data_IF_165537614760
#
_entry.id   IF_165537614760
#
_cell.length_a   1.000
_cell.length_b   1.000
_cell.length_c   1.000
_cell.angle_alpha   90.00
_cell.angle_beta   90.00
_cell.angle_gamma   90.00
#
_symmetry.space_group_name_H-M   'P 1'
#
loop_
_entity.id
_entity.type
_entity.pdbx_description
1 polymer ?
#
# COMPACT_ATOMS: atom_id res chain seq x y z
N UNK A 1 17.63 39.21 -34.73
CA UNK A 1 17.89 38.48 -33.30
C UNK A 1 16.37 37.79 -33.05
N UNK A 2 16.64 36.02 -33.18
CA UNK A 2 15.29 35.27 -33.20
C UNK A 2 15.47 34.58 -32.14
N UNK A 3 14.06 35.15 -31.29
CA UNK A 3 13.94 34.59 -29.86
C UNK A 3 13.26 33.26 -29.78
N UNK A 4 14.07 31.92 -30.26
CA UNK A 4 13.43 30.90 -30.43
C UNK A 4 12.55 30.04 -28.90
N UNK A 5 11.07 31.17 -27.98
CA UNK A 5 10.97 30.61 -27.49
C UNK A 5 11.18 28.56 -27.10
N UNK A 6 11.65 28.22 -26.45
CA UNK A 6 11.11 26.87 -26.00
C UNK A 6 9.84 26.38 -25.69
N UNK A 7 9.17 26.26 -26.63
CA UNK A 7 8.28 25.39 -26.75
C UNK A 7 8.30 24.26 -25.73
N UNK A 8 7.67 24.13 -24.48
CA UNK A 8 7.93 23.08 -23.50
C UNK A 8 7.02 21.51 -24.85
N UNK A 9 7.80 21.08 -25.20
CA UNK A 9 7.92 19.89 -25.50
C UNK A 9 6.37 18.98 -25.06
N UNK A 10 5.67 18.76 -25.77
CA UNK A 10 4.49 18.13 -25.99
C UNK A 10 4.95 16.78 -25.73
N UNK A 11 5.75 16.16 -24.77
CA UNK A 11 6.48 14.97 -24.68
C UNK A 11 5.47 14.07 -24.76
N UNK A 12 5.01 13.94 -25.77
CA UNK A 12 3.90 12.66 -25.65
C UNK A 12 4.19 11.66 -24.37
N UNK A 13 2.84 11.26 -23.93
CA UNK A 13 2.31 10.22 -22.69
C UNK A 13 2.95 9.08 -23.14
N UNK A 14 4.40 9.35 -23.19
CA UNK A 14 5.31 8.36 -22.94
C UNK A 14 4.90 7.82 -21.37
N UNK A 15 4.20 6.54 -21.41
CA UNK A 15 3.87 5.67 -20.10
C UNK A 15 5.60 5.33 -19.55
N UNK A 16 5.44 6.56 -18.31
CA UNK A 16 6.80 6.50 -16.99
C UNK A 16 7.47 5.33 -17.02
N UNK A 17 7.44 4.15 -17.38
CA UNK A 17 7.93 3.06 -17.23
C UNK A 17 8.75 2.91 -16.20
N UNK A 18 9.92 3.47 -16.05
CA UNK A 18 10.76 3.74 -14.88
C UNK A 18 9.90 3.56 -13.45
N UNK A 19 9.02 4.37 -13.55
CA UNK A 19 8.16 5.00 -12.72
C UNK A 19 6.94 3.77 -12.12
N UNK A 20 6.58 3.19 -12.91
CA UNK A 20 5.93 2.14 -13.03
C UNK A 20 6.74 0.92 -12.63
N UNK A 21 7.58 0.47 -13.20
CA UNK A 21 8.60 -0.42 -12.60
C UNK A 21 8.53 -0.08 -11.10
N UNK A 22 9.23 0.76 -10.70
CA UNK A 22 9.68 1.08 -8.85
C UNK A 22 8.39 1.08 -8.22
N UNK A 23 7.20 1.14 -8.65
CA UNK A 23 6.00 1.06 -7.78
C UNK A 23 5.44 -0.50 -7.59
N UNK A 24 5.78 -0.95 -9.23
CA UNK A 24 5.14 -2.27 -9.23
C UNK A 24 6.50 -3.45 -8.03
N UNK A 25 7.73 -2.92 -8.12
CA UNK A 25 9.10 -3.62 -7.37
C UNK A 25 8.52 -3.26 -5.84
N UNK A 26 8.38 -2.00 -5.17
CA UNK A 26 7.39 -2.22 -4.28
C UNK A 26 6.41 -3.02 -3.80
N UNK A 27 5.47 -2.78 -4.83
CA UNK A 27 4.47 -3.50 -4.31
C UNK A 27 4.16 -5.58 -4.13
N UNK A 28 5.48 -5.79 -5.33
CA UNK A 28 5.88 -7.21 -4.98
C UNK A 28 6.48 -7.62 -3.72
N UNK A 29 7.23 -6.35 -3.22
CA UNK A 29 7.41 -6.19 -1.82
C UNK A 29 6.47 -6.54 -0.62
N UNK A 30 6.01 -5.77 -0.95
CA UNK A 30 4.97 -5.74 0.22
C UNK A 30 4.02 -6.71 0.11
N UNK A 31 3.49 -7.68 -1.20
CA UNK A 31 2.94 -8.92 -1.45
C UNK A 31 3.58 -9.74 -0.73
N UNK A 32 4.77 -10.07 -1.08
CA UNK A 32 5.65 -11.20 -0.10
C UNK A 32 5.40 -10.85 1.19
N UNK A 33 6.11 -9.60 1.88
CA UNK A 33 5.68 -9.70 3.05
C UNK A 33 4.40 -9.52 3.68
N UNK A 34 3.37 -9.43 3.10
CA UNK A 34 2.30 -9.75 3.47
C UNK A 34 1.46 -11.12 3.84
N UNK A 35 2.51 -11.97 2.47
CA UNK A 35 2.19 -13.40 2.47
C UNK A 35 2.96 -14.37 4.24
N UNK A 36 4.20 -13.68 3.97
CA UNK A 36 5.10 -14.24 5.09
C UNK A 36 3.91 -14.28 6.21
N UNK A 37 3.69 -13.07 7.08
CA UNK A 37 3.05 -12.81 8.02
C UNK A 37 1.93 -13.51 8.09
N UNK A 38 1.00 -13.36 7.23
CA UNK A 38 -0.30 -13.77 7.63
C UNK A 38 -0.18 -14.85 7.21
N UNK A 39 0.65 -15.95 6.74
CA UNK A 39 1.49 -17.74 6.49
C UNK A 39 1.85 -18.05 7.26
N UNK A 40 2.43 -17.30 7.82
CA UNK A 40 3.41 -17.30 9.18
C UNK A 40 1.72 -18.25 10.47
N UNK A 41 1.80 -16.50 10.78
CA UNK A 41 0.59 -16.47 11.89
C UNK A 41 -0.79 -18.14 11.87
N UNK A 42 -0.84 -18.16 10.00
CA UNK A 42 -1.92 -18.65 9.49
C UNK A 42 -1.38 -20.15 9.56
N UNK A 43 -0.27 -20.63 9.55
CA UNK A 43 -0.02 -21.79 9.46
C UNK A 43 0.88 -22.46 11.12
N UNK A 44 1.44 -21.54 11.73
CA UNK A 44 2.66 -21.71 12.62
C UNK A 44 2.12 -20.55 14.01
N UNK A 45 1.22 -20.13 13.76
CA UNK A 45 0.74 -19.22 14.47
C UNK A 45 -0.66 -19.84 16.13
N UNK A 46 -1.16 -20.74 15.56
CA UNK A 46 -1.76 -21.65 16.61
C UNK A 46 -1.52 -22.87 17.21
N UNK A 47 -1.23 -23.34 18.13
CA UNK A 47 -0.49 -24.78 18.98
C UNK A 47 -1.58 -24.53 19.79
N UNK A 48 -1.67 -26.47 19.29
CA UNK A 48 -2.93 -27.26 20.27
C UNK A 48 -2.09 -27.49 21.36
N UNK A 49 -2.39 -26.68 22.92
CA UNK A 49 -1.16 -27.87 24.14
C UNK A 49 -2.52 -28.81 23.79
N UNK A 50 -2.07 -30.13 25.02
CA UNK A 50 -2.60 -31.09 24.97
C UNK A 50 -3.99 -31.80 25.52
N UNK A 51 -4.50 -30.37 25.80
CA UNK A 51 -6.17 -30.08 26.56
C UNK A 51 -7.38 -29.58 26.02
N UNK A 52 -6.67 -28.76 24.64
CA UNK A 52 -7.97 -28.13 24.16
C UNK A 52 -7.59 -28.34 22.71
N UNK A 53 -9.33 -28.64 22.43
CA UNK A 53 -9.53 -29.14 21.09
C UNK A 53 -9.38 -27.76 20.06
N UNK A 54 -9.45 -26.75 20.58
CA UNK A 54 -9.22 -25.40 19.35
C UNK A 54 -7.92 -25.27 19.68
N UNK A 55 -6.93 -24.99 18.58
CA UNK A 55 -5.39 -24.06 18.73
C UNK A 55 -5.67 -22.72 19.28
N UNK A 56 -4.60 -22.88 20.16
CA UNK A 56 -4.30 -20.98 20.64
C UNK A 56 -3.06 -20.11 20.43
N UNK A 57 -3.23 -19.49 20.02
CA UNK A 57 -2.66 -18.23 19.15
C UNK A 57 -1.12 -18.16 20.15
N UNK A 58 -0.04 -18.29 19.35
CA UNK A 58 1.48 -18.05 19.78
C UNK A 58 1.28 -17.18 20.68
N UNK A 59 0.73 -15.59 20.33
CA UNK A 59 1.30 -14.26 21.12
C UNK A 59 0.18 -14.54 21.77
N UNK A 60 0.69 -14.90 22.87
CA UNK A 60 0.04 -14.17 24.71
C UNK A 60 -1.09 -15.32 24.45
N UNK A 61 -1.33 -16.40 24.22
CA UNK A 61 -2.95 -16.69 24.14
C UNK A 61 -4.31 -16.14 23.75
N UNK A 62 -3.09 -14.52 22.91
CA UNK A 62 -4.63 -13.55 22.54
C UNK A 62 -4.78 -13.76 20.74
N UNK A 63 -5.86 -14.22 20.74
CA UNK A 63 -6.59 -14.68 19.48
C UNK A 63 -7.18 -13.60 18.52
N UNK A 64 -7.02 -12.29 19.20
CA UNK A 64 -7.30 -11.04 19.35
C UNK A 64 -6.39 -10.30 17.79
N UNK A 65 -4.75 -10.75 18.46
CA UNK A 65 -3.78 -10.27 17.97
C UNK A 65 -3.29 -11.26 16.58
N UNK A 66 -3.43 -12.71 16.71
CA UNK A 66 -3.26 -13.22 15.26
C UNK A 66 -4.57 -13.23 14.55
N UNK A 67 -5.49 -13.10 15.00
CA UNK A 67 -6.58 -12.44 13.60
C UNK A 67 -6.52 -10.95 12.95
N UNK A 68 -5.90 -9.96 14.09
CA UNK A 68 -5.82 -8.92 13.69
C UNK A 68 -4.97 -8.57 12.71
N UNK A 69 -3.49 -9.53 12.84
CA UNK A 69 -2.24 -9.63 12.00
C UNK A 69 -2.39 -10.58 10.44
N UNK A 70 -3.46 -11.33 10.45
CA UNK A 70 -4.21 -12.27 9.76
C UNK A 70 -4.95 -11.07 8.30
N UNK A 71 -5.61 -10.81 9.52
CA UNK A 71 -7.09 -9.85 8.92
C UNK A 71 -6.09 -8.52 8.31
N UNK A 72 -5.00 -8.11 8.48
CA UNK A 72 -4.39 -6.95 7.78
C UNK A 72 -3.20 -7.83 6.99
N UNK A 73 -2.98 -8.63 6.95
CA UNK A 73 -1.86 -9.16 6.25
C UNK A 73 -2.89 -9.58 4.60
N UNK A 74 -4.18 -10.40 4.97
CA UNK A 74 -4.57 -10.38 3.78
C UNK A 74 -5.23 -9.33 3.14
N UNK A 75 -5.41 -8.53 3.65
CA UNK A 75 -5.82 -7.36 3.04
C UNK A 75 -4.57 -6.26 2.21
N UNK A 76 -3.76 -6.44 3.08
CA UNK A 76 -2.71 -5.84 2.47
C UNK A 76 -2.17 -6.92 0.75
N UNK A 77 -2.25 -7.97 1.08
CA UNK A 77 -2.14 -8.60 -0.22
C UNK A 77 -3.16 -8.64 -1.34
N UNK A 78 -4.67 -8.52 -1.14
CA UNK A 78 -5.46 -8.23 -1.85
C UNK A 78 -5.04 -6.97 -2.33
N UNK A 79 -4.92 -5.99 -2.08
CA UNK A 79 -4.77 -5.05 -2.30
C UNK A 79 -3.29 -4.57 -2.96
N UNK A 80 -2.28 -5.23 -2.73
CA UNK A 80 -0.97 -5.37 -3.81
C UNK A 80 -1.46 -5.63 -5.18
N UNK A 81 -2.67 -6.64 -5.42
CA UNK A 81 -3.34 -7.41 -6.69
C UNK A 81 -4.14 -6.47 -7.31
N UNK A 82 -4.67 -5.69 -6.61
CA UNK A 82 -5.75 -5.01 -6.95
C UNK A 82 -5.58 -3.74 -7.28
N UNK A 83 -4.31 -2.76 -7.31
CA UNK A 83 -3.78 -1.82 -7.44
C UNK A 83 -3.13 -1.88 -8.79
N UNK A 84 -2.24 -2.75 -9.18
CA UNK A 84 -1.27 -2.90 -10.35
C UNK A 84 -2.80 -3.12 -11.07
N UNK A 85 -3.35 -3.76 -11.21
CA UNK A 85 -4.72 -4.07 -12.25
C UNK A 85 -5.53 -2.15 -12.34
N UNK A 86 -5.72 -1.97 -11.64
CA UNK A 86 -6.14 -0.48 -11.72
C UNK A 86 -5.39 0.21 -12.57
N UNK A 87 -4.31 0.26 -11.45
CA UNK A 87 -3.19 1.32 -12.63
C UNK A 87 -2.73 1.07 -14.37
N UNK A 88 -2.67 -0.97 -14.76
CA UNK A 88 -3.06 -0.73 -16.10
C UNK A 88 -4.19 -0.38 -16.25
N UNK A 89 -5.55 -0.88 -16.10
CA UNK A 89 -6.66 -0.45 -17.07
C UNK A 89 -6.51 1.16 -17.07
N UNK A 90 -6.35 1.98 -16.22
CA UNK A 90 -6.78 3.17 -16.02
C UNK A 90 -5.79 4.35 -17.18
N UNK A 91 -4.19 3.42 -17.12
CA UNK A 91 -3.08 3.78 -18.50
C UNK A 91 -4.04 3.93 -19.60
N UNK A 92 -5.02 3.13 -19.93
CA UNK A 92 -5.69 2.83 -21.25
C UNK A 92 -7.11 3.79 -21.16
N UNK A 93 -7.34 4.31 -20.20
CA UNK A 93 -8.69 4.94 -20.12
C UNK A 93 -8.30 6.54 -20.17
N UNK A 94 -9.02 7.56 -21.10
CA UNK A 94 -8.60 8.72 -21.30
C UNK A 94 -9.10 9.25 -20.77
N UNK A 95 -9.95 9.13 -19.48
CA UNK A 95 -10.86 9.93 -18.56
C UNK A 95 -9.86 10.79 -17.68
N UNK A 96 -8.99 11.81 -17.53
CA UNK A 96 -8.39 12.28 -16.35
C UNK A 96 -9.44 12.27 -15.08
N UNK A 97 -10.79 12.21 -14.90
CA UNK A 97 -11.45 12.41 -13.31
C UNK A 97 -11.10 11.10 -12.81
N UNK A 98 -10.76 10.14 -13.51
CA UNK A 98 -10.63 8.65 -12.96
C UNK A 98 -9.39 8.30 -12.75
N UNK A 99 -8.06 8.92 -13.78
CA UNK A 99 -7.36 8.75 -12.53
C UNK A 99 -7.08 9.46 -11.65
N UNK A 100 -7.42 10.94 -11.27
CA UNK A 100 -7.21 11.66 -10.52
C UNK A 100 -8.32 10.71 -9.06
N UNK A 101 -8.82 10.05 -9.03
CA UNK A 101 -9.66 9.35 -7.81
C UNK A 101 -8.93 8.19 -7.46
N UNK A 102 -7.98 7.88 -8.44
CA UNK A 102 -7.73 6.22 -8.17
C UNK A 102 -5.91 6.61 -7.36
N UNK A 103 -5.23 7.67 -8.14
CA UNK A 103 -4.47 8.32 -7.35
C UNK A 103 -4.53 8.96 -6.23
N UNK A 104 -5.82 9.78 -6.03
CA UNK A 104 -6.27 9.94 -4.23
C UNK A 104 -6.43 8.37 -3.69
N UNK A 105 -7.37 7.51 -4.01
CA UNK A 105 -7.25 6.14 -3.74
C UNK A 105 -6.23 5.70 -3.15
N UNK A 106 -5.23 5.05 -4.09
CA UNK A 106 -4.06 4.99 -3.80
C UNK A 106 -3.32 5.43 -2.57
N UNK A 107 -2.60 6.82 -2.51
CA UNK A 107 -2.23 8.01 -1.56
C UNK A 107 -3.14 7.30 -0.41
N UNK A 108 -4.09 7.55 -0.33
CA UNK A 108 -5.24 7.12 1.23
C UNK A 108 -5.25 5.77 1.87
N UNK A 109 -5.19 5.02 0.78
CA UNK A 109 -5.01 3.51 1.30
C UNK A 109 -3.67 3.42 1.83
N UNK A 110 -2.81 3.68 1.17
CA UNK A 110 -1.32 3.08 1.71
C UNK A 110 -1.26 3.97 2.47
N UNK A 111 -1.67 5.52 2.55
CA UNK A 111 -1.37 5.76 3.71
C UNK A 111 -1.90 5.02 5.25
N UNK A 112 -3.55 4.74 4.90
CA UNK A 112 -4.27 3.93 6.19
C UNK A 112 -3.52 2.48 6.47
N UNK A 113 -3.06 2.17 5.16
CA UNK A 113 -2.34 0.75 6.00
C UNK A 113 -0.98 0.85 6.58
N UNK A 114 -0.01 1.90 6.07
CA UNK A 114 0.62 2.04 6.97
C UNK A 114 0.68 1.83 8.62
N UNK A 115 -0.57 2.90 8.90
CA UNK A 115 -0.63 2.61 10.52
C UNK A 115 -1.11 1.55 10.66
N UNK A 116 -2.26 0.90 10.00
CA UNK A 116 -2.67 -0.81 10.39
C UNK A 116 -1.53 -1.66 10.76
N UNK A 117 -0.39 -1.62 9.52
CA UNK A 117 0.61 -1.99 10.10
C UNK A 117 1.85 -1.45 11.31
N UNK A 118 1.70 0.14 11.28
CA UNK A 118 2.07 0.24 12.84
C UNK A 118 1.37 -0.27 14.01
N UNK A 119 0.21 -0.65 13.58
CA UNK A 119 -0.77 -1.06 14.80
C UNK A 119 -0.32 -2.48 15.00
N UNK A 120 -0.02 -3.24 14.00
CA UNK A 120 0.31 -4.93 14.08
C UNK A 120 1.31 -5.37 14.57
N UNK A 121 2.37 -4.41 14.48
CA UNK A 121 3.47 -4.63 14.66
C UNK A 121 3.47 -4.05 16.35
N UNK A 122 3.18 -2.76 16.87
CA UNK A 122 2.89 -2.88 18.25
C UNK A 122 2.29 -4.10 18.84
N UNK A 123 1.42 -4.25 18.54
CA UNK A 123 0.21 -5.44 18.57
C UNK A 123 0.82 -6.31 18.77
N UNK A 124 1.67 -7.38 18.07
CA UNK A 124 2.87 -8.60 17.98
C UNK A 124 3.41 -8.68 18.93
N UNK A 125 4.71 -7.24 18.92
CA UNK A 125 5.55 -6.79 19.77
C UNK A 125 5.51 -7.25 21.42
N UNK A 126 4.38 -6.45 22.11
CA UNK A 126 3.94 -6.21 22.86
C UNK A 126 3.51 -7.85 23.69
N UNK A 127 3.08 -8.14 22.67
CA UNK A 127 1.93 -9.71 22.82
C UNK A 127 3.12 -10.84 23.00
N UNK A 128 4.44 -10.80 21.96
CA UNK A 128 5.85 -11.56 21.61
C UNK A 128 6.15 -11.22 22.92
N UNK A 129 6.66 -10.25 24.01
CA UNK A 129 7.30 -10.12 25.13
C UNK A 129 6.51 -10.33 26.43
N UNK A 130 5.66 -10.19 26.43
CA UNK A 130 4.16 -11.25 27.23
C UNK A 130 4.33 -12.84 26.83
N UNK A 131 4.97 -13.19 26.29
CA UNK A 131 4.94 -14.25 26.05
C UNK A 131 6.11 -16.42 26.10
N UNK A 132 5.26 -16.67 26.92
CA UNK A 132 6.64 -17.58 27.05
C UNK A 132 7.06 -18.66 26.00
N UNK A 133 8.26 -18.21 25.82
CA UNK A 133 8.90 -18.85 24.79
C UNK A 133 9.54 -20.32 24.96
N UNK A 134 9.01 -20.83 25.83
CA UNK A 134 9.11 -22.42 26.16
C UNK A 134 8.01 -23.62 25.55
N UNK A 135 7.33 -23.06 24.91
CA UNK A 135 5.86 -23.66 23.82
C UNK A 135 5.98 -23.35 22.39
N UNK A 136 6.25 -22.21 22.32
CA UNK A 136 5.66 -21.55 20.94
C UNK A 136 7.17 -21.69 19.96
N UNK A 137 6.58 -21.37 18.59
CA UNK A 137 7.57 -21.45 17.50
C UNK A 137 8.11 -20.18 17.66
N UNK A 138 9.38 -19.75 18.56
CA UNK A 138 10.02 -18.84 18.32
C UNK A 138 10.78 -17.95 17.32
N UNK A 139 10.82 -18.27 16.05
CA UNK A 139 11.36 -17.96 15.08
C UNK A 139 10.05 -17.85 13.74
N UNK A 140 8.93 -18.12 13.95
CA UNK A 140 7.60 -17.88 13.13
C UNK A 140 7.38 -16.35 14.03
N UNK A 141 6.80 -16.62 15.53
CA UNK A 141 6.82 -15.44 16.16
C UNK A 141 7.69 -14.41 15.52
N UNK A 142 8.87 -14.29 15.73
CA UNK A 142 10.27 -13.23 15.32
C UNK A 142 10.05 -12.76 14.30
N UNK A 143 9.67 -13.93 13.15
CA UNK A 143 9.41 -13.50 11.74
C UNK A 143 8.24 -12.53 11.34
N UNK A 144 7.04 -13.00 11.81
CA UNK A 144 5.76 -12.12 11.76
C UNK A 144 6.04 -10.91 12.69
N UNK A 145 6.82 -10.58 13.45
CA UNK A 145 6.96 -9.13 14.33
C UNK A 145 8.08 -8.17 13.12
N UNK A 146 9.31 -9.18 12.56
CA UNK A 146 10.26 -8.53 11.79
C UNK A 146 9.85 -8.19 10.28
N UNK A 147 9.07 -9.10 9.80
CA UNK A 147 7.97 -8.80 8.01
C UNK A 147 6.89 -7.65 8.68
N UNK A 148 6.51 -7.59 10.13
CA UNK A 148 5.40 -6.25 9.83
C UNK A 148 6.22 -5.04 10.29
N UNK A 149 7.26 -5.06 10.97
CA UNK A 149 7.64 -4.00 11.07
C UNK A 149 8.91 -3.56 8.99
N UNK A 150 8.68 -4.64 8.61
CA UNK A 150 9.12 -4.13 7.13
C UNK A 150 8.20 -3.70 5.93
N UNK A 151 7.15 -3.83 6.39
CA UNK A 151 5.86 -3.60 5.76
C UNK A 151 5.58 -2.29 6.33
N UNK A 152 5.51 -1.82 7.47
CA UNK A 152 5.33 -0.40 7.18
C UNK A 152 6.25 0.66 6.67
N UNK A 153 7.60 0.46 6.18
CA UNK A 153 8.90 0.83 5.41
C UNK A 153 7.90 1.04 4.49
N UNK A 154 8.05 0.11 3.56
CA UNK A 154 6.94 -0.20 2.26
C UNK A 154 5.93 0.07 1.72
N UNK A 155 4.84 0.29 2.78
CA UNK A 155 3.57 1.03 3.02
C UNK A 155 4.32 2.54 3.02
N UNK A 156 5.08 2.99 3.78
CA UNK A 156 5.07 4.72 3.59
C UNK A 156 6.17 5.29 2.36
N UNK A 157 6.88 4.18 1.71
CA UNK A 157 7.88 4.82 0.62
C UNK A 157 6.67 4.51 -0.60
N UNK A 158 5.47 3.12 -0.75
CA UNK A 158 4.32 3.18 -1.02
C UNK A 158 3.50 4.80 -1.61
N UNK A 159 3.53 5.28 0.29
CA UNK A 159 2.41 6.53 -0.11
C UNK A 159 3.32 7.49 -0.14
N UNK A 160 4.61 7.62 0.00
CA UNK A 160 5.45 9.02 -0.56
C UNK A 160 5.13 8.88 -1.74
N UNK A 161 5.76 7.75 -2.95
CA UNK A 161 5.36 7.76 -4.00
C UNK A 161 4.01 7.75 -4.41
N UNK A 162 3.15 7.76 -3.77
CA UNK A 162 1.84 8.11 -4.37
C UNK A 162 1.18 9.67 -4.30
N UNK A 163 1.81 9.98 -3.04
CA UNK A 163 1.74 11.66 -2.93
C UNK A 163 2.35 12.42 -3.78
N UNK A 164 4.08 12.21 -4.40
CA UNK A 164 4.50 12.75 -5.49
C UNK A 164 3.75 12.34 -6.73
N UNK A 165 2.79 11.37 -7.05
CA UNK A 165 2.10 11.21 -8.17
C UNK A 165 0.94 12.61 -7.80
N UNK A 166 0.33 12.62 -6.63
CA UNK A 166 -1.05 13.40 -6.37
C UNK A 166 -0.33 14.59 -6.77
N UNK A 167 0.84 15.21 -6.18
CA UNK A 167 1.21 16.43 -6.43
C UNK A 167 1.31 16.97 -7.93
N UNK A 168 1.90 16.17 -8.92
CA UNK A 168 2.39 16.00 -10.70
C UNK A 168 0.72 16.46 -10.96
N UNK A 169 0.13 15.35 -10.42
CA UNK A 169 -1.39 15.48 -11.44
C UNK A 169 -2.36 17.11 -10.78
N UNK A 170 -1.73 17.72 -9.65
CA UNK A 170 -2.22 18.91 -9.45
C UNK A 170 -1.73 20.04 -9.96
N UNK A 171 -0.30 19.82 -10.46
CA UNK A 171 0.14 20.84 -10.37
C UNK A 171 -0.15 21.25 -12.28
N UNK A 172 -0.22 19.83 -12.49
CA UNK A 172 -0.59 19.78 -14.13
C UNK A 172 -1.99 20.40 -14.39
N UNK A 173 -3.45 20.58 -13.62
CA UNK A 173 -4.44 21.01 -13.53
C UNK A 173 -4.70 22.28 -13.12
N UNK A 174 -3.84 22.36 -12.20
CA UNK A 174 -3.59 23.97 -12.37
C UNK A 174 -2.78 24.96 -13.23
N UNK A 175 -2.19 24.21 -14.57
CA UNK A 175 -1.63 25.06 -15.37
C UNK A 175 -2.49 25.13 -16.88
N UNK A 176 -3.10 24.08 -16.73
CA UNK A 176 -4.19 23.72 -17.83
C UNK A 176 -5.68 24.31 -17.54
N UNK A 177 -5.82 25.23 -16.07
CA UNK A 177 -6.87 25.81 -16.06
C UNK A 177 -6.31 27.37 -15.97
N UNK A 178 -5.04 27.53 -16.13
CA UNK A 178 -4.38 28.67 -16.33
C UNK A 178 -4.17 29.08 -17.52
N UNK A 179 -3.71 28.35 -18.64
CA UNK A 179 -3.66 28.34 -19.80
C UNK A 179 -4.86 28.22 -20.71
N UNK A 180 -6.19 27.63 -20.25
CA UNK A 180 -7.30 27.81 -21.13
C UNK A 180 -8.95 28.47 -19.64
N UNK A 181 -8.17 29.50 -19.51
CA UNK A 181 -9.50 29.72 -19.04
C UNK A 181 -10.61 30.01 -19.64
N UNK A 182 -10.51 30.75 -20.75
CA UNK A 182 -12.16 30.48 -21.84
C UNK A 182 -12.59 29.32 -22.39
N UNK A 183 -12.14 28.18 -22.28
CA UNK A 183 -12.63 26.78 -22.99
C UNK A 183 -13.99 26.02 -21.50
N UNK A 184 -13.18 26.87 -19.95
CA UNK A 184 -13.99 26.29 -19.14
C UNK A 184 -14.82 26.78 -18.68
N UNK A 185 -15.00 28.56 -18.62
CA UNK A 185 -15.60 29.51 -18.29
C UNK A 185 -17.26 29.37 -19.09
N UNK A 186 -17.18 28.90 -20.23
CA UNK A 186 -18.86 29.26 -20.73
C UNK A 186 -19.21 27.90 -20.90
N UNK A 187 -19.22 27.26 -19.67
CA UNK A 187 -20.10 25.96 -19.42
C UNK A 187 -21.61 26.32 -18.78
N UNK A 188 -21.50 27.64 -18.09
CA UNK A 188 -22.64 27.53 -16.88
C UNK A 188 -23.35 29.38 -17.00
N UNK A 189 -24.20 29.11 -18.66
CA UNK A 189 -24.74 30.22 -19.00
C UNK A 189 -26.28 29.67 -20.16
N UNK A 190 -26.54 28.62 -19.92
CA UNK A 190 -28.23 28.30 -20.30
C UNK A 190 -29.15 27.44 -20.08
#
# INVERSE_FOLDING_TARGET
>A
MENTGNLPSLDNDSFDWRRFIKQTVLRTLCWVFAIVVFGTISDQGYYSPTSKANGTCMFNNNECACSYAVGVGVLAFVACVVFPILDVIISKISSATAKDRIVKGDLAFSTAMTFLWFICFCVLLNQWTRTNSEYVMADAARAAVAFSFFSIITWAVLAYVAYGRYNVNLNTCEWLTALFPRIIGNGNSE
#
